data_IF_445982136496
#
_entry.id   IF_445982136496
#
_cell.length_a   1.000
_cell.length_b   1.000
_cell.length_c   1.000
_cell.angle_alpha   90.00
_cell.angle_beta   90.00
_cell.angle_gamma   90.00
#
_symmetry.space_group_name_H-M   'P 1'
#
loop_
_entity.id
_entity.type
_entity.pdbx_description
1 polymer ?
#
# COMPACT_ATOMS: atom_id res chain seq x y z
N UNK A 1 -8.17 7.11 11.98
CA UNK A 1 -7.52 6.92 11.29
C UNK A 1 -8.17 5.39 10.50
N UNK A 2 -7.79 5.18 9.27
CA UNK A 2 -8.24 3.89 9.13
C UNK A 2 -7.23 2.38 8.72
N UNK A 3 -7.35 1.13 8.86
CA UNK A 3 -6.53 0.64 8.89
C UNK A 3 -5.46 0.49 7.55
N UNK A 4 -5.89 0.95 6.38
CA UNK A 4 -4.70 1.28 5.13
C UNK A 4 -4.50 2.82 5.43
N UNK A 5 -4.36 3.82 5.83
CA UNK A 5 -4.04 4.51 6.24
C UNK A 5 -2.49 4.40 7.51
N UNK A 6 -2.74 3.37 8.34
CA UNK A 6 -1.81 2.94 8.90
C UNK A 6 -0.74 2.76 8.20
N UNK A 7 -1.40 1.71 7.69
CA UNK A 7 -0.36 0.59 7.19
C UNK A 7 0.52 1.51 5.95
N UNK A 8 -0.09 2.28 5.08
CA UNK A 8 0.81 3.30 4.12
C UNK A 8 1.82 4.14 5.05
N UNK A 9 1.18 4.91 5.96
CA UNK A 9 2.06 5.23 6.96
C UNK A 9 3.90 4.87 7.50
N UNK A 10 3.45 3.52 7.75
CA UNK A 10 4.03 2.86 8.37
C UNK A 10 4.87 2.07 7.06
N UNK A 11 4.76 1.88 5.38
CA UNK A 11 4.95 1.60 4.32
C UNK A 11 6.23 2.56 3.79
N UNK A 12 5.58 3.65 4.00
CA UNK A 12 6.65 5.31 3.47
C UNK A 12 7.61 5.62 4.68
N UNK A 13 7.21 5.45 6.06
CA UNK A 13 8.29 5.45 7.15
C UNK A 13 9.58 4.57 7.14
N UNK A 14 9.12 3.81 6.38
CA UNK A 14 10.02 2.99 6.86
C UNK A 14 10.95 2.38 5.42
N UNK A 15 10.54 2.71 4.16
CA UNK A 15 10.31 2.61 2.83
C UNK A 15 10.28 1.17 2.59
N UNK A 16 9.76 0.42 3.37
CA UNK A 16 9.87 -1.25 2.89
C UNK A 16 7.99 -1.77 2.79
N UNK A 17 7.72 -2.43 1.53
CA UNK A 17 6.68 -3.24 2.04
C UNK A 17 6.68 -4.48 2.04
N UNK A 18 6.18 -5.27 2.89
CA UNK A 18 6.38 -6.92 2.56
C UNK A 18 5.52 -7.42 2.02
N UNK A 19 5.60 -8.37 1.41
CA UNK A 19 4.71 -9.14 0.51
C UNK A 19 3.48 -9.58 1.44
N UNK A 20 3.57 -9.71 2.34
CA UNK A 20 1.81 -9.74 3.03
C UNK A 20 1.46 -8.59 3.07
N UNK A 21 2.07 -7.22 3.03
CA UNK A 21 1.57 -5.73 3.00
C UNK A 21 0.63 -5.85 1.48
N UNK A 22 1.61 -6.57 0.59
CA UNK A 22 1.45 -6.28 -1.27
C UNK A 22 0.17 -7.43 -1.28
N UNK A 23 0.02 -8.63 -0.67
CA UNK A 23 -1.37 -9.30 -0.54
C UNK A 23 -2.63 -8.65 0.02
N UNK A 24 -2.35 -7.96 0.98
CA UNK A 24 -3.59 -6.82 1.40
C UNK A 24 -3.85 -6.02 0.92
N UNK A 25 -3.02 -5.28 0.10
CA UNK A 25 -3.51 -4.62 -0.97
C UNK A 25 -4.13 -4.23 -1.80
N UNK A 26 -3.35 -5.48 -2.55
CA UNK A 26 -3.97 -6.39 -4.06
C UNK A 26 -5.53 -6.79 -3.46
N UNK A 27 -6.05 -7.51 -2.52
CA UNK A 27 -7.04 -8.18 -2.00
C UNK A 27 -7.85 -6.79 -1.84
N UNK A 28 -7.53 -5.99 -1.17
CA UNK A 28 -8.79 -4.99 -1.20
C UNK A 28 -9.05 -3.95 -2.32
N UNK A 29 -8.06 -3.59 -3.15
CA UNK A 29 -8.50 -2.97 -4.68
C UNK A 29 -8.96 -3.75 -5.31
N UNK A 30 -8.86 -5.32 -5.33
CA UNK A 30 -9.93 -6.42 -6.06
C UNK A 30 -11.35 -6.66 -5.45
N UNK A 31 -11.74 -6.42 -4.21
CA UNK A 31 -12.89 -6.06 -3.48
C UNK A 31 -13.86 -5.62 -4.09
N UNK A 32 -13.42 -4.58 -4.95
CA UNK A 32 -14.31 -3.50 -5.18
C UNK A 32 -14.95 -2.48 -4.25
N UNK A 33 -14.63 -2.83 -2.97
CA UNK A 33 -15.11 -2.48 -1.57
C UNK A 33 -14.38 -1.02 -0.98
N UNK A 34 -13.64 -0.40 -2.13
CA UNK A 34 -12.74 0.50 -1.45
C UNK A 34 -13.12 1.85 -1.85
N UNK A 35 -13.11 3.18 -1.03
CA UNK A 35 -13.37 4.68 -1.23
C UNK A 35 -12.22 5.03 -2.15
N UNK A 36 -12.41 6.36 -2.97
CA UNK A 36 -11.63 6.93 -3.77
C UNK A 36 -9.92 7.37 -3.04
N UNK A 37 -10.19 7.07 -1.80
CA UNK A 37 -9.22 8.22 -0.81
C UNK A 37 -8.03 7.05 -0.52
N UNK A 38 -9.18 5.66 0.05
CA UNK A 38 -8.06 4.55 0.07
C UNK A 38 -7.46 3.80 -1.07
N UNK A 39 -8.03 4.08 -2.37
CA UNK A 39 -7.69 3.63 -3.75
C UNK A 39 -6.34 4.69 -4.29
N UNK A 40 -6.32 5.83 -3.85
CA UNK A 40 -5.29 6.57 -4.05
C UNK A 40 -4.20 6.70 -3.08
N UNK A 41 -4.86 6.08 -2.39
CA UNK A 41 -3.06 5.89 -1.25
C UNK A 41 -2.43 4.41 -1.49
N UNK A 42 -3.63 3.47 -2.26
CA UNK A 42 -3.38 2.27 -3.07
C UNK A 42 -1.71 2.66 -4.12
N UNK A 43 -2.53 3.18 -5.29
CA UNK A 43 -2.01 3.89 -6.01
C UNK A 43 -0.33 4.22 -5.97
N UNK A 44 -0.50 5.43 -4.89
CA UNK A 44 0.48 5.84 -4.77
C UNK A 44 1.96 4.78 -4.03
N UNK A 45 1.61 4.13 -3.42
CA UNK A 45 2.10 3.07 -2.86
C UNK A 45 2.94 2.12 -3.84
N UNK A 46 2.22 1.52 -4.85
CA UNK A 46 2.28 1.31 -6.32
C UNK A 46 3.43 1.85 -7.20
N UNK A 47 3.24 3.21 -7.27
CA UNK A 47 3.85 4.40 -7.74
C UNK A 47 5.33 4.26 -7.21
N UNK A 48 5.61 4.66 -6.01
CA UNK A 48 6.33 4.50 -4.75
C UNK A 48 7.32 3.31 -5.19
N UNK A 49 6.63 1.53 -5.54
CA UNK A 49 7.68 0.74 -5.75
C UNK A 49 8.09 0.65 -6.54
N UNK A 50 6.77 0.82 -8.10
CA UNK A 50 7.98 1.51 -9.54
C UNK A 50 8.61 2.45 -9.78
N UNK A 51 8.65 3.14 -8.77
CA UNK A 51 9.80 4.49 -8.84
C UNK A 51 11.06 4.18 -8.04
N UNK A 52 10.97 2.72 -7.90
CA UNK A 52 12.37 2.28 -6.70
C UNK A 52 12.45 2.85 -5.39
N UNK A 53 11.50 3.94 -4.85
CA UNK A 53 11.83 4.69 -3.50
C UNK A 53 11.05 3.79 -2.67
N UNK A 54 10.28 1.93 -2.73
CA UNK A 54 9.81 1.33 -1.45
C UNK A 54 10.70 0.05 -2.08
N UNK A 55 11.22 -0.62 -0.68
CA UNK A 55 12.02 -1.95 -1.18
C UNK A 55 10.95 -3.04 -0.80
N UNK A 56 10.89 -4.33 -1.84
CA UNK A 56 9.87 -5.49 -1.15
C UNK A 56 10.86 -6.19 -0.21
N UNK A 57 10.56 -6.06 0.61
CA UNK A 57 11.04 -7.23 2.08
C UNK A 57 10.21 -8.12 2.06
N UNK A 58 10.46 -9.53 2.69
CA UNK A 58 9.88 -10.39 3.06
C UNK A 58 8.80 -10.30 4.61
#
# INVERSE_FOLDING_TARGET
MSSIEKRAAKIFATRQITRADQGVLMSLFASGKISPEDEAMINKIYEALSAGRLRVVE
#
